data_IF_636508648929
#
_entry.id   IF_636508648929
#
_cell.length_a   1.000
_cell.length_b   1.000
_cell.length_c   1.000
_cell.angle_alpha   90.00
_cell.angle_beta   90.00
_cell.angle_gamma   90.00
#
_symmetry.space_group_name_H-M   'P 1'
#
loop_
_entity.id
_entity.type
_entity.pdbx_description
1 polymer ?
#
# COMPACT_ATOMS: atom_id res chain seq x y z
N UNK A 1 -2.50 8.22 10.38
CA UNK A 1 -2.57 7.97 9.21
C UNK A 1 -2.18 6.58 8.79
N UNK A 2 -1.94 5.34 8.89
CA UNK A 2 -0.92 4.13 8.62
C UNK A 2 -0.96 4.03 7.29
N UNK A 3 -0.41 5.38 6.32
CA UNK A 3 -0.04 4.53 5.16
C UNK A 3 1.58 5.08 4.64
N UNK A 4 1.90 4.14 4.21
CA UNK A 4 3.16 3.69 3.60
C UNK A 4 3.74 3.54 2.20
N UNK A 5 4.80 4.24 2.11
CA UNK A 5 5.36 4.58 0.82
C UNK A 5 6.17 3.28 0.50
N UNK A 6 6.31 2.61 -0.55
CA UNK A 6 6.38 0.88 -0.86
C UNK A 6 7.01 1.58 -2.46
N UNK A 7 8.31 1.22 -2.75
CA UNK A 7 9.14 1.46 -3.84
C UNK A 7 9.02 -0.43 -4.70
N UNK A 8 8.83 -0.92 -5.72
CA UNK A 8 9.16 -2.23 -6.13
C UNK A 8 10.38 -2.20 -6.50
N UNK A 9 11.07 -3.32 -5.83
CA UNK A 9 12.19 -3.43 -5.73
C UNK A 9 13.58 -4.02 -7.76
N UNK A 10 12.52 -4.28 -8.22
CA UNK A 10 12.81 -4.18 -9.61
C UNK A 10 12.47 -2.45 -10.57
N UNK A 11 11.34 -2.64 -10.72
CA UNK A 11 11.18 -1.51 -11.74
C UNK A 11 11.40 -0.10 -10.78
N UNK A 12 11.29 0.14 -9.43
CA UNK A 12 11.84 1.42 -8.92
C UNK A 12 11.02 2.39 -8.82
N UNK A 13 9.60 1.78 -9.22
CA UNK A 13 8.07 2.27 -9.39
C UNK A 13 7.56 2.41 -7.58
N UNK A 14 6.75 3.07 -7.49
CA UNK A 14 6.43 3.59 -5.80
C UNK A 14 4.90 3.36 -6.11
N UNK A 15 4.27 3.03 -4.81
CA UNK A 15 3.09 3.01 -4.53
C UNK A 15 2.85 3.77 -3.06
N UNK A 16 1.80 3.84 -2.83
CA UNK A 16 1.08 4.15 -0.95
C UNK A 16 0.45 2.95 -0.71
N UNK A 17 0.68 2.32 0.32
CA UNK A 17 -0.05 1.41 0.89
C UNK A 17 -0.72 1.51 2.36
N UNK A 18 -1.75 0.85 2.32
CA UNK A 18 -2.58 1.35 3.84
C UNK A 18 -3.20 0.19 4.20
N UNK A 19 -2.61 0.16 5.48
CA UNK A 19 -3.30 -1.10 6.28
C UNK A 19 -4.70 -1.09 6.87
N UNK A 20 -5.33 0.35 6.56
CA UNK A 20 -6.68 0.23 6.73
C UNK A 20 -7.15 -0.62 5.70
N UNK A 21 -6.74 -1.04 5.04
CA UNK A 21 -7.66 -1.58 4.07
C UNK A 21 -6.68 -2.90 3.19
N UNK A 22 -5.75 -2.71 3.86
CA UNK A 22 -4.53 -3.44 3.60
C UNK A 22 -4.13 -4.04 1.95
N UNK A 23 -4.42 -2.96 1.24
CA UNK A 23 -3.94 -3.00 0.18
C UNK A 23 -3.14 -1.19 -0.86
N UNK A 24 -3.21 -1.00 -1.47
CA UNK A 24 -2.21 -0.63 -2.78
C UNK A 24 -3.50 1.05 -2.84
N UNK A 25 -3.46 1.90 -2.52
CA UNK A 25 -4.55 3.27 -2.92
C UNK A 25 -3.92 4.06 -4.27
N UNK A 26 -2.99 3.69 -4.74
CA UNK A 26 -2.38 4.18 -5.97
C UNK A 26 -1.84 3.45 -6.86
N UNK A 27 -1.95 3.51 -8.60
CA UNK A 27 -1.02 2.88 -9.51
C UNK A 27 0.21 2.93 -9.02
N UNK A 28 0.99 2.70 -10.02
CA UNK A 28 2.52 2.18 -10.15
C UNK A 28 2.98 3.61 -10.45
N UNK A 29 4.04 4.47 -9.81
CA UNK A 29 4.33 5.65 -10.17
C UNK A 29 5.91 6.02 -10.21
N UNK A 30 6.76 6.22 -11.42
CA UNK A 30 8.16 6.51 -11.13
C UNK A 30 8.25 7.77 -9.90
N UNK A 31 9.56 8.18 -9.30
CA UNK A 31 9.83 8.98 -8.03
C UNK A 31 9.14 10.33 -8.24
N UNK A 32 9.33 10.99 -9.63
CA UNK A 32 8.67 12.18 -9.58
C UNK A 32 7.31 12.46 -9.27
N UNK A 33 6.24 11.49 -10.49
CA UNK A 33 5.14 11.31 -10.31
C UNK A 33 4.11 10.99 -8.88
N UNK A 34 5.09 10.02 -8.44
CA UNK A 34 4.66 9.79 -6.82
C UNK A 34 4.80 11.06 -5.92
N UNK A 35 5.93 11.50 -5.91
CA UNK A 35 6.24 12.64 -4.89
C UNK A 35 5.49 13.78 -4.95
N UNK A 36 4.61 14.55 -6.40
CA UNK A 36 3.98 15.22 -7.09
C UNK A 36 2.53 14.63 -6.20
N UNK A 37 2.43 13.61 -6.44
CA UNK A 37 0.83 12.73 -5.73
C UNK A 37 0.77 12.87 -4.11
N UNK A 38 1.99 12.67 -3.94
CA UNK A 38 2.15 13.39 -1.91
C UNK A 38 2.02 14.30 -1.90
N UNK A 39 2.35 15.40 -2.34
CA UNK A 39 2.70 16.54 -2.57
C UNK A 39 0.83 17.51 -2.58
N UNK A 40 0.27 16.23 -3.37
CA UNK A 40 -0.91 17.11 -3.58
C UNK A 40 -1.91 16.57 -1.98
N UNK A 41 -1.79 15.28 -1.93
CA UNK A 41 -2.68 14.94 -1.16
C UNK A 41 -1.99 15.18 0.17
N UNK A 42 -0.65 15.39 0.78
CA UNK A 42 -0.48 15.98 2.08
C UNK A 42 -0.36 17.14 1.95
N UNK A 43 -0.18 17.82 1.15
CA UNK A 43 0.34 19.04 1.04
C UNK A 43 1.48 19.66 1.83
N UNK A 44 1.88 20.55 2.41
CA UNK A 44 3.38 20.94 2.95
C UNK A 44 4.22 20.01 3.60
N UNK A 45 3.31 18.89 4.34
CA UNK A 45 3.80 18.08 5.03
C UNK A 45 4.06 16.65 4.57
N UNK A 46 4.10 16.84 3.12
CA UNK A 46 4.62 15.56 1.93
C UNK A 46 6.45 14.92 2.49
N UNK A 47 7.15 16.12 2.42
CA UNK A 47 8.97 16.15 2.68
C UNK A 47 9.12 15.72 1.70
N UNK A 48 10.36 14.94 1.58
CA UNK A 48 11.35 13.94 0.53
C UNK A 48 10.53 12.80 0.68
N UNK A 49 10.29 11.92 -0.16
CA UNK A 49 9.81 10.41 0.10
C UNK A 49 10.74 9.21 0.99
N UNK A 50 12.45 9.98 0.62
CA UNK A 50 13.34 9.32 1.47
C UNK A 50 13.12 9.58 3.14
N UNK A 51 12.49 10.28 3.83
CA UNK A 51 11.97 10.41 4.54
C UNK A 51 10.80 10.39 5.53
N UNK A 52 10.02 9.77 4.30
CA UNK A 52 8.74 9.56 4.39
C UNK A 52 8.22 8.00 5.40
N UNK A 53 7.00 8.03 5.64
CA UNK A 53 6.81 6.54 5.93
C UNK A 53 7.23 5.48 5.34
N UNK A 54 7.99 4.48 5.20
CA UNK A 54 8.59 3.79 4.39
C UNK A 54 8.09 2.44 4.76
N UNK A 55 7.80 1.45 3.95
CA UNK A 55 7.46 -0.45 4.06
C UNK A 55 8.19 -0.71 2.97
N UNK A 56 8.73 -1.86 3.30
CA UNK A 56 9.20 -2.78 2.01
C UNK A 56 8.44 -3.21 0.78
N UNK A 57 8.50 -3.56 0.19
CA UNK A 57 7.64 -4.16 -0.74
C UNK A 57 7.14 -5.73 -0.22
N UNK A 58 7.77 -6.29 0.39
CA UNK A 58 7.93 -7.69 1.03
C UNK A 58 6.72 -7.58 2.09
N UNK A 59 6.90 -6.55 2.78
CA UNK A 59 6.13 -6.32 3.89
C UNK A 59 4.63 -6.32 3.48
N UNK A 60 4.38 -5.24 2.56
CA UNK A 60 3.30 -4.73 2.11
C UNK A 60 3.32 -6.14 1.35
N UNK A 61 2.93 -6.94 0.59
CA UNK A 61 2.60 -8.36 -0.39
C UNK A 61 2.46 -9.27 0.52
N UNK A 62 3.07 -9.48 2.16
CA UNK A 62 2.96 -10.34 3.07
C UNK A 62 1.10 -10.13 3.43
N UNK A 63 0.92 -8.15 3.96
CA UNK A 63 0.34 -7.87 4.40
C UNK A 63 -1.34 -8.54 3.07
N UNK A 64 -1.12 -8.02 2.07
CA UNK A 64 -2.12 -8.33 1.22
C UNK A 64 -2.29 -10.03 0.89
N UNK A 65 -1.63 -10.88 1.41
CA UNK A 65 -1.83 -12.08 1.30
C UNK A 65 -2.74 -12.58 2.34
N UNK A 66 -2.24 -12.20 3.78
CA UNK A 66 -2.63 -12.35 4.53
C UNK A 66 -4.58 -11.84 4.72
N UNK A 67 -4.62 -10.79 4.08
CA UNK A 67 -6.25 -10.34 4.20
C UNK A 67 -6.92 -10.88 3.07
N UNK A 68 -6.55 -11.35 1.76
CA UNK A 68 -7.03 -12.33 0.88
C UNK A 68 -7.09 -13.43 1.56
N UNK A 69 -6.47 -14.02 2.21
CA UNK A 69 -6.60 -15.60 2.88
C UNK A 69 -7.75 -15.51 3.56
N UNK A 70 -8.05 -14.46 4.99
CA UNK A 70 -8.52 -13.72 5.57
C UNK A 70 -10.28 -13.77 5.09
N UNK A 71 -10.30 -13.33 3.64
CA UNK A 71 -11.53 -12.83 3.05
C UNK A 71 -12.12 -14.20 2.41
N UNK A 72 -11.23 -14.62 1.90
CA UNK A 72 -11.06 -16.41 1.57
C UNK A 72 -12.03 -17.19 2.77
N UNK A 73 -11.24 -17.53 3.87
CA UNK A 73 -12.04 -18.20 5.08
C UNK A 73 -13.36 -17.88 5.20
N UNK A 74 -13.41 -16.63 5.58
CA UNK A 74 -14.80 -15.75 6.06
C UNK A 74 -15.97 -16.05 4.78
N UNK A 75 -15.75 -16.13 3.53
CA UNK A 75 -16.60 -16.52 2.41
C UNK A 75 -17.36 -18.10 2.63
N UNK A 76 -16.01 -19.17 2.88
CA UNK A 76 -16.27 -20.55 2.99
C UNK A 76 -17.18 -20.73 4.60
N UNK A 77 -17.07 -19.93 5.61
CA UNK A 77 -17.38 -20.01 6.58
C UNK A 77 -19.25 -19.51 6.58
N UNK A 78 -19.56 -18.07 6.06
CA UNK A 78 -20.39 -17.92 4.91
C UNK A 78 -21.70 -19.11 4.25
N UNK A 79 -20.51 -19.23 3.25
CA UNK A 79 -21.22 -20.64 2.82
C UNK A 79 -21.74 -21.53 3.39
N UNK A 80 -21.01 -22.44 4.16
CA UNK A 80 -21.32 -23.57 5.23
C UNK A 80 -22.71 -23.33 6.08
N UNK A 81 -23.11 -22.10 6.07
CA UNK A 81 -24.40 -21.74 7.11
C UNK A 81 -25.48 -21.69 6.14
N UNK A 82 -25.56 -21.62 4.98
CA UNK A 82 -26.78 -21.55 3.87
C UNK A 82 -27.58 -22.97 3.75
#
# INVERSE_FOLDING_TARGET
MPRFNVQHPVTKQWRCFSTIVDNYVTDWMDEERYQKWREYEYGRHAGPIREANLMSYEEAEEKIALRKKWDEEVRRHESDTD
#
